data_IF_510824168465
#
_entry.id   IF_510824168465
#
_cell.length_a   1.000
_cell.length_b   1.000
_cell.length_c   1.000
_cell.angle_alpha   90.00
_cell.angle_beta   90.00
_cell.angle_gamma   90.00
#
_symmetry.space_group_name_H-M   'P 1'
#
loop_
_entity.id
_entity.type
_entity.pdbx_description
1 polymer ?
#
# COMPACT_ATOMS: atom_id res chain seq x y z
N UNK A 1 -23.08 -63.96 -19.83
CA UNK A 1 -22.84 -62.72 -19.82
C UNK A 1 -21.93 -62.31 -18.53
N UNK A 2 -20.88 -61.75 -19.06
CA UNK A 2 -20.02 -61.39 -17.55
C UNK A 2 -20.12 -59.89 -17.56
N UNK A 3 -20.60 -59.97 -15.66
CA UNK A 3 -20.27 -58.61 -14.94
C UNK A 3 -18.84 -58.41 -15.02
N UNK A 4 -18.19 -57.09 -15.41
CA UNK A 4 -17.26 -56.08 -15.11
C UNK A 4 -17.14 -55.38 -14.25
N UNK A 5 -16.30 -55.76 -13.06
CA UNK A 5 -15.88 -54.82 -11.94
C UNK A 5 -15.04 -53.72 -12.30
N UNK A 6 -15.82 -52.59 -11.46
CA UNK A 6 -15.17 -51.02 -11.78
C UNK A 6 -13.60 -50.98 -10.98
N UNK A 7 -12.55 -50.46 -11.87
CA UNK A 7 -11.58 -49.76 -11.14
C UNK A 7 -11.97 -48.56 -11.76
N UNK A 8 -12.44 -47.34 -10.54
CA UNK A 8 -11.93 -45.65 -11.13
C UNK A 8 -11.89 -44.89 -9.65
N UNK A 9 -11.47 -44.23 -9.53
CA UNK A 9 -9.77 -43.78 -9.58
C UNK A 9 -9.08 -43.21 -8.56
N UNK A 10 -8.62 -43.09 -8.19
CA UNK A 10 -7.55 -42.18 -7.07
C UNK A 10 -7.12 -40.74 -7.86
N UNK A 11 -8.10 -40.12 -7.85
CA UNK A 11 -8.24 -38.94 -8.63
C UNK A 11 -9.01 -37.54 -7.58
N UNK A 12 -8.72 -37.15 -6.36
CA UNK A 12 -9.13 -36.08 -5.84
C UNK A 12 -8.16 -35.57 -4.88
N UNK A 13 -6.75 -35.87 -4.39
CA UNK A 13 -6.18 -34.71 -4.10
C UNK A 13 -4.83 -33.97 -4.45
N UNK A 14 -5.42 -33.66 -6.25
CA UNK A 14 -4.62 -32.82 -7.33
C UNK A 14 -5.03 -31.42 -7.50
N UNK A 15 -6.53 -31.78 -6.58
CA UNK A 15 -7.32 -30.46 -7.15
C UNK A 15 -7.40 -29.27 -5.92
N UNK A 16 -7.08 -29.64 -4.72
CA UNK A 16 -6.83 -28.71 -3.62
C UNK A 16 -5.49 -27.78 -3.96
N UNK A 17 -4.70 -27.85 -3.98
CA UNK A 17 -3.33 -27.35 -4.44
C UNK A 17 -3.66 -25.89 -4.98
N UNK A 18 -4.01 -26.28 -6.29
CA UNK A 18 -4.36 -25.08 -7.91
C UNK A 18 -5.05 -24.05 -7.19
N UNK A 19 -5.70 -24.28 -5.67
CA UNK A 19 -6.52 -22.61 -5.51
C UNK A 19 -6.47 -21.82 -4.48
N UNK A 20 -5.10 -21.91 -3.89
CA UNK A 20 -3.90 -21.21 -3.48
C UNK A 20 -3.31 -20.21 -4.14
N UNK A 21 -2.82 -20.80 -5.27
CA UNK A 21 -1.81 -19.76 -6.21
C UNK A 21 -2.97 -18.94 -6.89
N UNK A 22 -3.73 -19.32 -7.27
CA UNK A 22 -5.07 -18.10 -8.01
C UNK A 22 -5.52 -17.13 -7.42
N UNK A 23 -5.26 -16.49 -5.74
CA UNK A 23 -5.54 -15.81 -5.09
C UNK A 23 -4.28 -14.71 -5.09
N UNK A 24 -2.89 -15.19 -5.16
CA UNK A 24 -1.54 -14.16 -5.41
C UNK A 24 -2.16 -13.70 -6.79
N UNK A 25 -2.78 -14.23 -7.35
CA UNK A 25 -3.17 -13.57 -8.91
C UNK A 25 -3.37 -12.29 -9.13
N UNK A 26 -4.67 -11.98 -8.08
CA UNK A 26 -5.84 -10.75 -8.17
C UNK A 26 -4.75 -9.45 -7.38
N UNK A 27 -3.56 -9.68 -6.57
CA UNK A 27 -2.92 -8.79 -5.80
C UNK A 27 -2.03 -7.98 -7.08
N UNK A 28 -2.47 -6.78 -6.91
CA UNK A 28 -1.32 -6.28 -7.80
C UNK A 28 0.02 -5.22 -6.92
N UNK A 29 -0.33 -4.57 -5.90
CA UNK A 29 0.65 -4.27 -4.91
C UNK A 29 0.07 -4.01 -3.30
N UNK A 30 0.81 -3.87 -2.38
CA UNK A 30 0.30 -3.77 -1.02
C UNK A 30 0.20 -5.46 -0.26
N UNK A 31 -0.21 -5.01 0.60
CA UNK A 31 -1.17 -3.87 1.50
C UNK A 31 -0.01 -3.29 2.07
N UNK A 32 -0.41 -2.15 2.31
CA UNK A 32 0.55 -0.94 2.59
C UNK A 32 -0.06 -0.31 4.19
N UNK A 33 0.25 -0.31 5.12
CA UNK A 33 0.19 0.66 6.02
C UNK A 33 0.27 2.23 6.06
N UNK A 34 -1.03 2.48 6.02
CA UNK A 34 -0.96 4.25 6.15
C UNK A 34 -0.96 4.79 7.21
N UNK A 35 -1.85 5.86 7.44
CA UNK A 35 -1.52 6.66 8.65
C UNK A 35 -2.04 5.99 9.86
N UNK A 36 -1.34 6.18 10.78
CA UNK A 36 -2.16 5.83 12.50
C UNK A 36 -2.35 6.82 13.30
N UNK A 37 -3.91 6.66 14.01
CA UNK A 37 -3.80 7.28 14.99
C UNK A 37 -4.07 6.49 16.36
N UNK A 38 -4.74 6.95 17.55
CA UNK A 38 -4.86 6.23 18.50
C UNK A 38 -5.73 5.18 18.71
N UNK A 39 -6.80 5.27 17.63
CA UNK A 39 -7.99 4.91 17.59
C UNK A 39 -8.26 4.41 15.82
N UNK A 40 -7.46 4.53 15.35
CA UNK A 40 -7.67 3.49 13.82
C UNK A 40 -6.17 3.77 12.92
N UNK A 41 -5.90 2.67 11.92
CA UNK A 41 -5.18 2.73 11.33
C UNK A 41 -5.95 2.50 9.34
N UNK A 42 -5.21 3.48 9.06
CA UNK A 42 -5.30 2.87 7.58
C UNK A 42 -4.73 1.72 6.88
N UNK A 43 -5.37 1.24 6.35
CA UNK A 43 -4.69 -0.07 5.51
C UNK A 43 -5.38 0.08 4.06
N UNK A 44 -4.36 -0.24 3.35
CA UNK A 44 -4.44 0.27 1.24
C UNK A 44 -3.62 -1.32 0.75
N UNK A 45 -4.58 -1.39 -0.35
CA UNK A 45 -4.44 -2.57 -1.41
C UNK A 45 -4.58 -2.21 -2.81
N UNK A 46 -3.87 -2.51 -4.07
CA UNK A 46 -4.40 -2.45 -5.21
C UNK A 46 -4.40 -4.27 -5.59
N UNK A 47 -5.66 -4.69 -5.99
CA UNK A 47 -5.94 -5.46 -7.00
C UNK A 47 -5.67 -5.13 -8.50
N UNK A 48 -5.74 -6.09 -9.57
CA UNK A 48 -5.39 -5.71 -10.62
C UNK A 48 -6.74 -6.24 -11.41
N UNK A 49 -7.62 -6.66 -10.58
CA UNK A 49 -9.46 -6.51 -11.39
C UNK A 49 -10.11 -6.27 -10.05
N UNK A 50 -11.32 -6.34 -10.72
CA UNK A 50 -12.50 -5.92 -9.63
C UNK A 50 -12.23 -6.98 -8.71
N UNK A 51 -12.20 -6.92 -7.02
CA UNK A 51 -12.34 -8.04 -6.28
C UNK A 51 -13.17 -7.22 -4.83
N UNK A 52 -13.48 -8.30 -4.54
CA UNK A 52 -13.65 -7.79 -2.84
C UNK A 52 -12.19 -7.78 -1.81
N UNK A 53 -12.30 -6.66 -1.09
CA UNK A 53 -11.08 -6.57 -0.35
C UNK A 53 -11.50 -6.80 1.60
N UNK A 54 -10.85 -6.82 2.45
CA UNK A 54 -10.98 -7.07 3.64
C UNK A 54 -9.81 -7.46 4.21
N UNK A 55 -9.69 -6.96 5.62
CA UNK A 55 -8.25 -6.94 6.69
C UNK A 55 -9.10 -7.70 7.98
N UNK A 56 -8.33 -8.77 8.05
CA UNK A 56 -8.65 -9.60 9.73
C UNK A 56 -7.33 -8.61 10.32
N UNK A 57 -7.47 -8.48 11.49
CA UNK A 57 -6.34 -8.09 12.37
C UNK A 57 -6.56 -8.62 13.99
N UNK A 58 -5.37 -8.68 14.70
CA UNK A 58 -5.52 -8.83 16.20
C UNK A 58 -4.04 -8.47 16.85
N UNK A 59 -4.33 -7.91 18.13
CA UNK A 59 -2.85 -7.68 18.57
C UNK A 59 -2.18 -8.64 19.32
N UNK A 60 -0.94 -8.04 18.94
CA UNK A 60 -0.29 -9.12 18.91
C UNK A 60 0.10 -9.82 20.53
N UNK A 61 0.32 -11.16 20.61
CA UNK A 61 -0.41 -11.70 22.34
C UNK A 61 -1.37 -12.29 22.11
N UNK A 62 -2.74 -11.64 20.96
CA UNK A 62 -4.04 -12.42 21.36
C UNK A 62 -4.82 -12.26 20.11
N UNK A 63 -3.96 -13.67 19.30
CA UNK A 63 -4.84 -14.11 18.28
C UNK A 63 -5.92 -14.26 18.08
N UNK A 64 -6.55 -15.11 19.24
CA UNK A 64 -8.39 -15.34 19.18
C UNK A 64 -9.05 -14.15 19.33
N UNK A 65 -8.37 -13.04 19.43
CA UNK A 65 -9.45 -11.73 19.05
C UNK A 65 -9.02 -10.96 18.32
N UNK A 66 -10.28 -11.46 16.63
CA UNK A 66 -9.97 -11.10 15.93
C UNK A 66 -10.60 -9.78 15.33
N UNK A 67 -11.16 -8.87 14.95
CA UNK A 67 -11.34 -7.68 13.66
C UNK A 67 -11.45 -8.12 12.66
N UNK A 68 -12.35 -7.28 11.92
CA UNK A 68 -12.40 -7.54 10.50
C UNK A 68 -12.58 -5.59 10.43
N UNK A 69 -11.86 -4.90 9.36
CA UNK A 69 -12.08 -4.23 8.54
C UNK A 69 -13.69 -4.08 7.63
N UNK A 70 -14.58 -3.19 7.56
CA UNK A 70 -15.43 -2.89 6.41
C UNK A 70 -14.89 -3.34 5.21
N UNK A 71 -15.46 -4.50 4.65
CA UNK A 71 -15.08 -5.21 3.24
C UNK A 71 -15.56 -3.51 1.92
N UNK A 72 -14.74 -3.61 1.25
CA UNK A 72 -14.54 -2.82 0.19
C UNK A 72 -14.41 -3.42 -1.67
N UNK A 73 -14.68 -3.34 -2.08
CA UNK A 73 -14.80 -3.70 -3.70
C UNK A 73 -13.93 -3.03 -4.62
N UNK A 74 -12.95 -3.25 -5.04
CA UNK A 74 -12.56 -2.65 -6.06
C UNK A 74 -12.54 -2.34 -7.46
N UNK A 75 -12.32 -0.88 -7.96
CA UNK A 75 -13.09 -0.45 -9.23
C UNK A 75 -12.08 -0.13 -9.94
N UNK A 76 -11.66 -0.63 -11.96
CA UNK A 76 -11.55 0.07 -12.41
C UNK A 76 -11.48 1.72 -11.83
N UNK A 77 -12.28 2.25 -12.04
CA UNK A 77 -12.16 4.03 -11.56
C UNK A 77 -11.07 4.50 -10.77
N UNK A 78 -11.28 3.46 -9.80
CA UNK A 78 -9.89 3.86 -8.64
C UNK A 78 -8.96 3.24 -8.59
N UNK A 79 -8.21 2.68 -10.14
CA UNK A 79 -7.57 1.92 -10.41
C UNK A 79 -7.36 0.60 -9.75
N UNK A 80 -8.25 0.02 -9.26
CA UNK A 80 -8.60 -1.20 -8.12
C UNK A 80 -8.00 -0.73 -6.78
N UNK A 81 -7.63 0.50 -6.62
CA UNK A 81 -7.18 0.81 -5.54
C UNK A 81 -8.30 0.31 -4.35
N UNK A 82 -8.23 -0.06 -3.16
CA UNK A 82 -9.05 0.45 -1.73
C UNK A 82 -8.28 0.66 -0.38
N UNK A 83 -8.96 1.47 0.60
CA UNK A 83 -8.14 2.25 1.70
C UNK A 83 -9.33 1.36 2.87
N UNK A 84 -8.60 1.02 3.55
CA UNK A 84 -9.52 0.44 4.19
C UNK A 84 -9.42 0.76 5.95
N UNK A 85 -9.84 0.92 7.28
CA UNK A 85 -9.84 1.44 8.49
C UNK A 85 -10.06 0.20 9.15
N UNK A 86 -9.07 0.21 10.17
CA UNK A 86 -8.97 -0.70 11.18
C UNK A 86 -9.33 0.09 12.19
N UNK A 87 -10.57 0.12 12.83
CA UNK A 87 -10.90 1.01 13.71
C UNK A 87 -11.64 0.37 15.33
N UNK A 88 -11.23 -1.26 15.21
CA UNK A 88 -11.45 -1.50 16.57
C UNK A 88 -9.93 -1.84 17.43
N UNK A 89 -8.93 -1.01 17.40
CA UNK A 89 -8.10 -0.61 18.21
C UNK A 89 -7.78 0.09 19.55
N UNK A 90 -6.51 0.10 19.88
CA UNK A 90 -6.29 0.68 21.05
C UNK A 90 -5.21 1.09 21.33
N UNK A 91 -5.02 1.91 21.86
CA UNK A 91 -3.98 3.21 22.14
C UNK A 91 -2.26 2.41 22.39
N UNK A 92 -1.73 2.59 21.79
CA UNK A 92 -0.12 2.09 22.03
C UNK A 92 0.12 0.53 22.03
N UNK A 93 -1.04 -0.17 21.23
CA UNK A 93 -0.98 -1.27 20.71
C UNK A 93 -0.02 -1.84 19.35
N UNK A 94 0.28 -2.90 19.25
CA UNK A 94 0.36 -3.73 18.01
C UNK A 94 0.02 -4.36 17.53
N UNK A 95 -0.73 -4.70 15.83
CA UNK A 95 -1.12 -5.88 15.50
C UNK A 95 -0.64 -6.49 14.62
N UNK A 96 -0.97 -7.41 14.10
CA UNK A 96 -1.15 -8.22 12.92
C UNK A 96 -2.12 -8.43 12.05
N UNK A 97 -1.70 -8.53 10.83
CA UNK A 97 -2.73 -8.68 9.89
C UNK A 97 -2.79 -9.25 9.01
N UNK A 98 -3.75 -9.94 8.14
CA UNK A 98 -4.28 -10.71 7.34
C UNK A 98 -4.94 -10.02 6.04
N UNK A 99 -4.40 -10.18 4.65
CA UNK A 99 -5.11 -9.32 3.65
C UNK A 99 -5.87 -10.98 3.03
N UNK A 100 -7.46 -10.59 3.42
CA UNK A 100 -8.24 -11.12 2.24
C UNK A 100 -8.62 -10.79 0.86
N UNK A 101 -9.07 -11.33 -0.33
CA UNK A 101 -9.11 -10.76 -1.35
C UNK A 101 -10.53 -11.88 -1.59
N UNK A 102 -11.53 -11.66 -2.16
CA UNK A 102 -12.52 -12.46 -2.51
C UNK A 102 -13.11 -13.64 -1.64
N UNK A 103 -13.05 -12.74 -0.25
CA UNK A 103 -13.15 -13.83 0.63
C UNK A 103 -11.39 -15.10 1.27
N UNK A 104 -10.83 -15.28 0.68
CA UNK A 104 -9.56 -16.00 0.70
C UNK A 104 -8.24 -14.91 1.15
N UNK A 105 -8.06 -15.64 1.86
CA UNK A 105 -6.35 -15.45 2.58
C UNK A 105 -5.23 -15.43 1.49
N UNK A 106 -4.68 -14.00 1.28
CA UNK A 106 -3.38 -13.87 0.71
C UNK A 106 -2.16 -13.88 1.33
N UNK A 107 -1.61 -15.18 1.48
CA UNK A 107 -0.31 -14.75 1.98
C UNK A 107 0.99 -13.96 1.67
N UNK A 108 1.97 -13.19 2.55
CA UNK A 108 2.95 -12.97 2.38
C UNK A 108 4.10 -13.36 2.74
N UNK A 109 5.36 -12.96 2.21
CA UNK A 109 6.93 -13.80 3.04
C UNK A 109 7.36 -13.16 3.36
N UNK A 110 6.65 -11.92 4.47
CA UNK A 110 7.05 -11.16 4.84
C UNK A 110 5.88 -11.29 6.23
N UNK A 111 6.12 -10.21 7.58
CA UNK A 111 5.03 -10.15 8.37
C UNK A 111 4.12 -8.84 7.80
N UNK A 112 2.96 -9.03 8.29
CA UNK A 112 1.98 -7.62 8.14
C UNK A 112 1.63 -7.22 9.42
N UNK A 113 2.04 -5.93 9.77
CA UNK A 113 1.97 -5.43 10.74
C UNK A 113 1.65 -4.03 11.11
N UNK A 114 0.62 -3.42 12.38
CA UNK A 114 0.90 -2.28 12.23
C UNK A 114 0.63 -1.66 13.84
N UNK A 115 0.97 -0.20 14.03
CA UNK A 115 0.96 -0.27 14.95
C UNK A 115 -0.43 1.46 15.70
N UNK A 116 -1.12 1.64 16.51
CA UNK A 116 -1.31 3.32 16.91
C UNK A 116 -0.82 3.73 17.55
N UNK A 117 -1.36 5.29 17.56
CA UNK A 117 -0.05 6.10 18.34
C UNK A 117 -0.44 5.80 19.96
N UNK A 118 0.11 5.93 20.46
CA UNK A 118 0.36 5.42 22.06
C UNK A 118 -0.56 7.31 22.71
N UNK A 119 -1.16 6.74 24.05
CA UNK A 119 -1.77 7.84 24.54
C UNK A 119 -0.94 7.96 25.88
N UNK A 120 0.04 9.20 25.49
CA UNK A 120 1.11 9.81 26.72
C UNK A 120 1.09 10.89 27.32
N UNK A 121 0.06 11.41 26.36
CA UNK A 121 -0.54 13.34 26.89
C UNK A 121 -1.07 13.20 28.37
N UNK A 122 -0.39 13.83 28.99
CA UNK A 122 -0.46 14.27 30.97
C UNK A 122 -0.54 12.44 31.25
N UNK A 123 -0.10 11.82 31.31
CA UNK A 123 0.23 10.37 31.69
C UNK A 123 1.73 9.93 32.15
N UNK A 124 2.71 10.35 30.72
CA UNK A 124 4.27 10.05 30.91
C UNK A 124 4.88 10.81 29.63
N UNK A 125 6.17 10.34 29.83
CA UNK A 125 6.75 11.21 28.45
C UNK A 125 6.39 10.78 26.98
N UNK A 126 6.78 11.50 26.28
CA UNK A 126 6.35 10.59 24.93
C UNK A 126 7.12 9.83 24.47
N UNK A 127 6.69 8.71 24.05
CA UNK A 127 7.42 7.59 23.67
C UNK A 127 8.48 7.88 22.65
N UNK A 128 10.01 7.15 22.83
CA UNK A 128 10.99 7.31 21.58
C UNK A 128 10.17 6.44 20.28
N UNK A 129 10.27 6.96 18.96
CA UNK A 129 10.39 6.56 17.96
C UNK A 129 11.55 6.72 17.12
N UNK A 130 11.47 6.34 15.70
CA UNK A 130 12.67 6.23 14.53
C UNK A 130 11.78 5.77 13.29
N UNK A 131 12.17 6.88 12.63
CA UNK A 131 11.51 7.16 11.28
C UNK A 131 12.23 7.55 9.92
N UNK A 132 12.19 7.10 8.78
CA UNK A 132 12.84 7.44 7.72
C UNK A 132 12.51 8.45 6.88
N UNK A 133 13.05 9.20 6.61
CA UNK A 133 12.97 10.46 5.41
C UNK A 133 13.17 9.54 3.77
N UNK A 134 12.88 9.86 3.38
CA UNK A 134 12.87 9.71 1.45
C UNK A 134 12.28 10.06 0.44
N UNK A 135 13.05 10.53 -0.50
CA UNK A 135 12.69 10.97 -1.62
C UNK A 135 13.40 10.57 -2.79
N UNK A 136 12.92 11.19 -4.02
CA UNK A 136 13.27 10.64 -5.36
C UNK A 136 13.86 9.69 -5.77
N UNK A 137 12.41 8.65 -5.70
CA UNK A 137 12.65 7.07 -5.91
C UNK A 137 12.31 6.66 -7.22
N UNK A 138 13.16 6.92 -7.93
CA UNK A 138 12.83 6.72 -9.04
C UNK A 138 12.78 5.05 -9.73
N UNK A 139 11.55 4.25 -10.08
CA UNK A 139 11.44 3.07 -10.60
C UNK A 139 11.56 3.08 -12.40
N UNK A 140 12.60 2.33 -12.05
CA UNK A 140 12.62 1.60 -13.97
C UNK A 140 11.85 0.82 -14.91
N UNK A 141 11.27 1.47 -15.98
CA UNK A 141 10.49 0.65 -17.06
C UNK A 141 11.32 0.82 -18.57
N UNK A 142 11.90 -0.12 -18.86
CA UNK A 142 12.80 -0.29 -20.22
C UNK A 142 11.98 0.37 -21.27
N UNK A 143 10.89 0.13 -21.01
CA UNK A 143 10.14 0.36 -22.92
C UNK A 143 10.08 1.67 -22.98
N UNK A 144 10.62 2.59 -21.77
CA UNK A 144 9.67 4.13 -21.22
C UNK A 144 10.72 4.63 -20.99
N UNK A 145 11.72 4.58 -20.90
CA UNK A 145 13.38 5.13 -19.88
C UNK A 145 14.16 5.91 -21.33
N UNK A 146 14.60 6.45 -21.11
CA UNK A 146 15.51 7.83 -21.77
C UNK A 146 16.83 6.35 -22.37
N UNK A 147 16.91 6.73 -23.78
CA UNK A 147 18.10 5.95 -24.12
C UNK A 147 19.33 6.19 -22.98
N UNK A 148 20.32 5.18 -23.01
CA UNK A 148 21.30 5.37 -22.43
C UNK A 148 21.41 4.63 -21.03
N UNK A 149 21.82 4.99 -19.77
CA UNK A 149 22.16 4.43 -18.41
C UNK A 149 20.33 4.50 -17.75
N UNK A 150 20.05 3.52 -17.32
CA UNK A 150 18.71 4.62 -16.67
C UNK A 150 19.24 4.84 -15.38
N UNK A 151 18.46 5.80 -14.87
CA UNK A 151 18.34 6.92 -13.63
C UNK A 151 18.14 5.46 -12.69
N UNK A 152 16.94 5.25 -12.26
CA UNK A 152 16.63 3.94 -10.96
C UNK A 152 17.87 2.98 -10.68
N UNK A 153 18.39 2.66 -9.75
CA UNK A 153 19.22 1.41 -9.52
C UNK A 153 18.88 1.15 -7.85
N UNK A 154 19.69 0.22 -7.62
CA UNK A 154 19.90 0.35 -6.08
C UNK A 154 18.73 -0.43 -5.39
N UNK A 155 17.99 -0.91 -5.33
CA UNK A 155 16.69 -1.05 -5.03
C UNK A 155 16.82 -1.38 -3.80
N UNK A 156 17.83 -2.27 -3.30
CA UNK A 156 17.65 -2.94 -2.04
C UNK A 156 17.97 -2.17 -1.07
N UNK A 157 17.80 -0.39 -1.33
CA UNK A 157 17.96 0.66 -0.41
C UNK A 157 16.59 0.44 0.48
N UNK A 158 15.66 0.33 -0.07
CA UNK A 158 14.46 -0.39 0.58
C UNK A 158 13.96 -0.96 1.61
N UNK A 159 15.00 -2.62 1.06
CA UNK A 159 15.07 -3.44 1.64
C UNK A 159 16.04 -3.28 3.10
N UNK A 160 17.11 -2.26 3.27
CA UNK A 160 17.79 -1.59 4.02
C UNK A 160 17.10 -0.86 4.70
N UNK A 161 16.29 -0.04 4.58
CA UNK A 161 15.30 0.73 5.31
C UNK A 161 14.38 0.02 6.21
N UNK A 162 13.84 -1.26 5.70
CA UNK A 162 12.92 -2.12 6.05
C UNK A 162 13.51 -2.58 7.57
N UNK A 163 14.67 -3.05 7.44
CA UNK A 163 15.65 -3.61 8.47
C UNK A 163 15.86 -2.83 9.18
N UNK A 164 16.09 -1.28 9.19
CA UNK A 164 16.22 -0.60 10.45
C UNK A 164 14.87 -0.49 11.23
N UNK A 165 13.84 -1.21 11.01
CA UNK A 165 12.66 -1.44 11.37
C UNK A 165 12.02 0.01 11.88
N UNK A 166 11.70 0.68 10.86
CA UNK A 166 11.70 2.41 11.32
C UNK A 166 9.86 2.19 11.61
N UNK A 167 9.10 2.98 12.50
CA UNK A 167 8.17 3.02 12.74
C UNK A 167 7.03 3.55 11.68
N UNK A 168 7.64 5.02 10.97
CA UNK A 168 6.88 5.54 9.50
C UNK A 168 8.25 5.52 8.48
N UNK A 169 7.71 5.84 7.95
CA UNK A 169 8.09 7.06 6.69
C UNK A 169 7.81 8.28 6.40
N UNK A 170 8.50 8.74 6.04
CA UNK A 170 7.92 10.18 5.51
C UNK A 170 8.85 10.60 4.21
N UNK A 171 7.39 10.75 2.48
CA UNK A 171 8.02 10.56 1.32
C UNK A 171 7.41 12.00 1.25
N UNK A 172 8.89 12.43 0.59
CA UNK A 172 9.02 13.70 0.95
C UNK A 172 9.09 14.55 -0.82
N UNK A 173 8.84 13.50 -1.32
CA UNK A 173 8.13 13.86 -3.19
C UNK A 173 9.44 13.39 -3.97
N UNK A 174 9.07 13.32 -5.48
CA UNK A 174 9.33 12.39 -6.41
C UNK A 174 9.75 10.61 -5.98
N UNK A 175 8.48 10.60 -5.50
CA UNK A 175 8.38 9.10 -4.77
C UNK A 175 7.54 8.68 -6.30
N UNK A 176 7.00 8.73 -7.21
CA UNK A 176 6.55 8.47 -8.63
C UNK A 176 7.00 9.29 -9.75
N UNK A 177 7.97 9.19 -10.83
CA UNK A 177 8.44 9.72 -11.75
C UNK A 177 7.40 9.66 -12.90
N UNK A 178 6.51 10.34 -13.24
CA UNK A 178 5.72 10.72 -14.59
C UNK A 178 6.90 10.67 -15.68
N UNK A 179 6.42 10.03 -16.75
CA UNK A 179 7.22 9.99 -17.92
C UNK A 179 6.71 11.07 -19.03
N UNK A 180 7.00 10.94 -20.52
CA UNK A 180 6.53 11.69 -21.65
C UNK A 180 5.16 11.35 -21.93
N UNK A 181 5.38 9.33 -21.51
CA UNK A 181 4.00 8.93 -22.12
C UNK A 181 2.86 8.87 -20.87
N UNK A 182 3.52 9.58 -19.93
CA UNK A 182 2.03 9.45 -18.81
C UNK A 182 1.60 11.06 -18.88
N UNK A 183 2.29 11.51 -18.99
CA UNK A 183 1.65 13.08 -18.55
C UNK A 183 0.60 13.64 -18.87
N UNK A 184 -0.02 13.32 -19.54
CA UNK A 184 -1.73 13.60 -21.31
C UNK A 184 -2.35 12.51 -20.70
N UNK A 185 -2.63 11.86 -19.61
CA UNK A 185 -3.55 10.87 -19.90
C UNK A 185 -3.88 10.34 -18.21
N UNK A 186 -4.98 10.58 -18.16
CA UNK A 186 -5.40 9.82 -16.22
C UNK A 186 -4.84 8.64 -16.47
N UNK A 187 -5.12 7.21 -17.27
CA UNK A 187 -4.19 5.92 -17.49
C UNK A 187 -2.90 6.07 -17.69
N UNK A 188 -2.43 7.12 -17.40
CA UNK A 188 -0.77 6.63 -17.82
C UNK A 188 -0.44 7.81 -16.43
N UNK A 189 -1.09 8.55 -15.90
CA UNK A 189 -0.85 8.80 -14.43
C UNK A 189 -0.44 7.96 -13.31
N UNK A 190 -1.76 6.84 -13.74
CA UNK A 190 -2.21 5.60 -13.00
C UNK A 190 -1.10 4.28 -12.84
N UNK A 191 -1.32 4.16 -14.71
CA UNK A 191 -0.45 3.14 -14.72
C UNK A 191 1.36 3.45 -13.94
N UNK A 192 1.59 4.79 -14.23
CA UNK A 192 3.20 4.83 -13.67
C UNK A 192 3.11 4.58 -12.00
N UNK A 193 1.80 5.37 -11.22
CA UNK A 193 2.04 5.02 -9.88
C UNK A 193 2.02 3.24 -8.94
N UNK A 194 1.21 2.53 -10.28
CA UNK A 194 0.55 1.08 -10.23
C UNK A 194 1.72 0.50 -10.30
N UNK A 195 3.01 1.08 -11.33
CA UNK A 195 4.33 0.49 -11.72
C UNK A 195 5.05 0.48 -10.48
N UNK A 196 5.93 1.77 -10.33
CA UNK A 196 5.98 2.27 -9.24
C UNK A 196 5.61 1.65 -7.59
N UNK A 197 4.43 1.38 -7.35
CA UNK A 197 3.82 0.54 -5.93
C UNK A 197 4.02 -0.52 -6.05
N UNK A 198 4.17 -1.31 -7.26
CA UNK A 198 3.86 -2.58 -7.64
C UNK A 198 5.69 -3.33 -7.68
N UNK A 199 6.82 -2.39 -7.19
CA UNK A 199 8.50 -2.67 -6.81
C UNK A 199 8.54 -3.91 -5.79
N UNK A 200 8.60 -4.86 -6.11
CA UNK A 200 9.26 -5.85 -5.16
C UNK A 200 9.67 -5.47 -4.00
N UNK A 201 11.04 -4.93 -3.82
CA UNK A 201 11.75 -4.45 -3.00
C UNK A 201 10.92 -3.95 -1.92
N UNK A 202 9.92 -2.96 -2.52
CA UNK A 202 8.81 -1.72 -1.79
C UNK A 202 8.33 -2.89 -1.01
N UNK A 203 7.72 -3.97 -1.26
CA UNK A 203 6.51 -4.62 -0.45
C UNK A 203 6.41 -5.04 0.73
N UNK A 204 7.64 -5.58 1.55
CA UNK A 204 8.08 -5.90 2.73
C UNK A 204 8.36 -4.05 3.62
N UNK A 205 8.56 -3.04 3.38
CA UNK A 205 8.36 -1.65 4.01
C UNK A 205 6.77 -1.30 3.83
N UNK A 206 5.89 -1.13 2.62
CA UNK A 206 4.86 -0.82 2.74
C UNK A 206 3.50 -2.10 3.82
N UNK A 207 4.20 -3.48 3.79
CA UNK A 207 3.33 -3.91 4.71
C UNK A 207 3.47 -3.87 6.25
N UNK A 208 4.57 -3.54 6.50
CA UNK A 208 4.85 -3.27 8.46
C UNK A 208 5.15 -1.99 8.77
N UNK A 209 5.40 -0.75 7.74
CA UNK A 209 6.17 0.74 8.51
C UNK A 209 4.54 1.72 8.29
N UNK A 210 4.67 2.75 8.62
CA UNK A 210 3.36 3.61 8.22
C UNK A 210 3.92 4.68 7.10
N UNK A 211 2.71 5.03 6.37
CA UNK A 211 3.63 5.73 5.30
C UNK A 211 2.86 7.30 5.31
N UNK A 212 3.36 8.28 5.24
CA UNK A 212 3.18 9.49 4.69
C UNK A 212 3.70 10.09 3.88
N UNK A 213 3.42 10.86 3.22
CA UNK A 213 3.65 11.41 1.91
C UNK A 213 3.30 12.90 1.51
N UNK A 214 4.43 13.65 0.82
CA UNK A 214 4.01 14.52 -0.02
C UNK A 214 4.36 14.25 -1.66
N UNK A 215 4.36 15.24 -2.26
CA UNK A 215 4.99 15.26 -3.45
C UNK A 215 6.02 15.98 -3.83
N UNK A 216 6.28 15.65 -4.99
CA UNK A 216 7.75 16.81 -5.89
C UNK A 216 6.93 16.66 -7.27
N UNK A 217 7.76 17.65 -7.94
CA UNK A 217 6.74 18.37 -9.60
C UNK A 217 7.16 16.63 -10.21
N UNK A 218 7.97 15.79 -9.93
CA UNK A 218 7.75 14.44 -10.68
C UNK A 218 6.43 13.62 -10.75
N UNK A 219 6.00 14.07 -9.01
CA UNK A 219 4.72 13.18 -9.29
C UNK A 219 3.28 14.06 -9.90
N UNK A 220 3.90 15.29 -10.06
CA UNK A 220 2.98 15.78 -10.36
C UNK A 220 2.20 16.38 -11.61
N UNK A 221 3.87 16.16 -12.43
CA UNK A 221 4.19 16.12 -13.90
C UNK A 221 4.79 16.43 -14.42
N UNK A 222 5.12 17.08 -15.45
CA UNK A 222 6.67 17.32 -16.60
C UNK A 222 7.55 18.25 -15.18
N UNK A 223 8.47 18.35 -15.35
CA UNK A 223 9.61 18.85 -14.80
C UNK A 223 9.38 20.29 -14.81
N UNK A 224 9.04 21.27 -13.79
CA UNK A 224 8.85 22.56 -13.49
C UNK A 224 7.68 22.96 -13.56
N UNK A 225 6.54 22.05 -13.65
CA UNK A 225 5.25 22.21 -14.19
C UNK A 225 4.59 23.11 -12.61
N UNK A 226 3.83 23.82 -13.16
CA UNK A 226 3.07 24.64 -12.32
C UNK A 226 1.02 24.41 -12.18
N UNK A 227 0.30 25.22 -11.52
CA UNK A 227 -0.76 25.31 -12.01
C UNK A 227 -1.69 25.01 -13.27
N UNK A 228 -0.94 25.87 -14.21
CA UNK A 228 -1.38 25.48 -15.91
C UNK A 228 -1.32 24.11 -16.55
N UNK A 229 -0.87 23.01 -15.30
CA UNK A 229 -0.60 21.80 -15.92
C UNK A 229 -1.99 21.19 -16.16
N UNK A 230 -2.44 20.78 -17.41
CA UNK A 230 -3.59 20.50 -17.71
C UNK A 230 -3.96 19.21 -17.01
N UNK A 231 -2.73 18.06 -16.29
CA UNK A 231 -3.53 16.96 -15.84
C UNK A 231 -3.66 17.13 -14.24
N UNK A 232 -3.19 18.35 -13.83
CA UNK A 232 -3.00 18.49 -12.34
C UNK A 232 -4.42 18.00 -11.32
N UNK A 233 -5.30 17.94 -11.53
CA UNK A 233 -6.53 16.92 -10.92
C UNK A 233 -6.27 15.62 -10.88
N UNK A 234 -5.95 15.05 -12.31
CA UNK A 234 -5.71 13.40 -12.52
C UNK A 234 -4.47 13.07 -11.74
N UNK A 235 -3.49 14.01 -11.32
CA UNK A 235 -2.28 13.89 -10.58
C UNK A 235 -2.30 14.06 -9.08
N UNK A 236 -3.27 14.74 -8.97
CA UNK A 236 -3.92 14.84 -7.58
C UNK A 236 -5.09 13.84 -6.88
N UNK A 237 -5.65 13.09 -7.76
CA UNK A 237 -6.55 12.32 -7.75
C UNK A 237 -5.33 11.26 -7.68
N UNK A 238 -4.39 10.73 -8.52
CA UNK A 238 -3.58 9.42 -8.42
C UNK A 238 -3.23 9.67 -6.95
N UNK A 239 -2.47 11.22 -6.65
CA UNK A 239 -1.80 10.40 -5.21
C UNK A 239 -3.11 10.38 -4.03
N UNK A 240 -4.12 10.72 -4.18
CA UNK A 240 -4.97 10.58 -3.20
C UNK A 240 -5.29 9.06 -3.16
N UNK A 241 -5.39 8.55 -4.57
CA UNK A 241 -5.72 7.00 -4.76
C UNK A 241 -4.57 5.94 -3.96
N UNK A 242 -3.33 6.42 -3.97
CA UNK A 242 -2.55 5.18 -3.71
C UNK A 242 -1.16 5.50 -2.65
N UNK A 243 -2.01 7.07 -1.79
CA UNK A 243 -0.96 6.95 -0.83
C UNK A 243 -2.42 6.87 0.47
N UNK A 244 -1.78 6.87 1.93
CA UNK A 244 -2.47 6.64 2.93
C UNK A 244 -3.07 7.90 4.26
N UNK A 245 -2.50 9.12 3.71
CA UNK A 245 -2.10 9.94 4.43
C UNK A 245 -4.08 10.08 4.74
N UNK A 246 -3.71 10.98 6.48
CA UNK A 246 -5.06 11.54 7.39
C UNK A 246 -5.76 12.66 6.55
N UNK A 247 -5.57 13.59 6.05
CA UNK A 247 -6.42 14.10 5.04
C UNK A 247 -5.61 14.57 3.68
N UNK A 248 -6.39 15.44 2.67
CA UNK A 248 -5.71 15.90 1.79
C UNK A 248 -6.33 17.01 1.49
N UNK A 249 -6.07 18.22 1.86
CA UNK A 249 -6.16 19.55 1.52
C UNK A 249 -6.26 20.16 2.29
N UNK A 250 -6.34 21.68 2.55
CA UNK A 250 -6.82 22.56 3.61
C UNK A 250 -8.21 23.46 3.60
N UNK A 251 -8.80 23.11 4.58
CA UNK A 251 -10.18 24.21 4.44
C UNK A 251 -10.99 23.76 4.01
N UNK A 252 -10.89 22.59 2.83
CA UNK A 252 -12.15 22.03 2.04
C UNK A 252 -11.19 22.18 0.47
N UNK A 253 -10.46 22.97 0.86
CA UNK A 253 -9.93 23.45 -1.20
C UNK A 253 -8.93 21.94 -1.30
N UNK A 254 -8.83 21.78 -2.24
CA UNK A 254 -7.84 20.98 -3.32
C UNK A 254 -6.66 20.82 -2.68
N UNK A 255 -5.92 20.04 -3.12
CA UNK A 255 -4.24 19.75 -2.53
C UNK A 255 -4.08 18.60 -1.63
N UNK A 256 -2.62 17.90 -2.05
CA UNK A 256 -2.08 16.69 -0.93
C UNK A 256 -1.79 17.66 0.36
N UNK A 257 -1.59 18.38 0.86
CA UNK A 257 -1.31 19.00 2.21
C UNK A 257 -1.93 18.37 3.36
N UNK A 258 -1.77 17.62 4.22
CA UNK A 258 -1.71 17.25 5.20
C UNK A 258 -1.31 17.65 6.61
N UNK A 259 -1.84 17.02 7.81
CA UNK A 259 -1.08 17.25 8.77
C UNK A 259 -0.95 16.06 9.98
N UNK A 260 -0.69 15.08 10.55
CA UNK A 260 -0.15 14.34 11.54
C UNK A 260 0.70 14.79 12.48
N UNK A 261 0.15 13.98 13.70
CA UNK A 261 1.05 14.04 14.91
C UNK A 261 2.19 12.63 15.23
N UNK A 262 2.99 12.26 15.86
CA UNK A 262 3.53 11.33 15.74
C UNK A 262 4.55 11.68 17.32
N UNK A 263 4.05 10.75 18.99
CA UNK A 263 4.35 11.27 19.75
C UNK A 263 4.06 12.52 20.21
N UNK A 264 5.34 13.33 19.97
CA UNK A 264 5.74 14.69 20.39
C UNK A 264 5.98 15.41 19.81
N UNK A 265 5.75 15.12 18.01
CA UNK A 265 6.42 15.95 16.66
C UNK A 265 5.11 15.69 15.48
#
# INVERSE_FOLDING_TARGET
MRIRFRYLPIIFLFLITLTLSAQEKYLQSGPMVGYSEMMEVLLWVQTNAPASVQFSYYEEGQPAQKYRTAEVRTELHSAYTAKLVADQVEPGRKYTYELYINGKLVKRPYPLKFQTQHLWQWREDPPPFRFVIGSCFYVNETEYDRPGKPYGDHYEIMTAIYQQQPDFMLWMGDNTYLREVDWYSRSGILHRNTHTRSLPELQPLLGSVHHYATWDDHDYGPNNSDRSFRQKADTREAFELFWGNPTYGIDGGPGITTMFQWADV
#
